data_IF_205162937634
#
_entry.id   IF_205162937634
#
_cell.length_a   1.000
_cell.length_b   1.000
_cell.length_c   1.000
_cell.angle_alpha   90.00
_cell.angle_beta   90.00
_cell.angle_gamma   90.00
#
_symmetry.space_group_name_H-M   'P 1'
#
loop_
_entity.id
_entity.type
_entity.pdbx_description
1 polymer ?
#
# COMPACT_ATOMS: atom_id res chain seq x y z
N UNK A 1 17.77 3.20 -3.64
CA UNK A 1 18.33 4.80 -2.96
C UNK A 1 17.85 6.00 -3.49
N UNK A 2 17.93 6.83 -2.44
CA UNK A 2 17.40 8.51 -2.61
C UNK A 2 18.62 9.61 -3.37
N UNK A 3 18.12 10.15 -4.50
CA UNK A 3 18.70 11.32 -4.82
C UNK A 3 18.00 12.89 -4.34
N UNK A 4 18.42 13.65 -3.35
CA UNK A 4 17.71 14.43 -2.64
C UNK A 4 16.29 14.21 -2.67
N UNK A 5 15.97 13.08 -1.93
CA UNK A 5 14.57 12.45 -1.89
C UNK A 5 14.08 11.95 -1.92
N UNK A 6 14.29 11.98 -3.67
CA UNK A 6 13.61 11.23 -4.66
C UNK A 6 14.25 9.54 -5.17
N UNK A 7 13.54 9.20 -5.57
CA UNK A 7 13.38 7.59 -6.18
C UNK A 7 14.15 7.66 -7.11
N UNK A 8 15.44 6.66 -7.05
CA UNK A 8 16.27 6.50 -8.45
C UNK A 8 16.33 5.17 -8.32
N UNK A 9 16.33 4.54 -9.86
CA UNK A 9 16.22 2.81 -9.82
C UNK A 9 16.95 2.23 -9.01
N UNK A 10 17.06 0.97 -8.72
CA UNK A 10 17.64 -0.03 -8.52
C UNK A 10 19.33 -0.29 -8.73
N UNK A 11 19.85 -0.03 -8.11
CA UNK A 11 21.74 -0.24 -8.55
C UNK A 11 21.97 -1.81 -7.49
N UNK A 12 22.74 -2.40 -8.67
CA UNK A 12 23.61 -3.78 -7.55
C UNK A 12 24.94 -2.99 -7.47
N UNK A 13 25.65 -3.15 -6.34
CA UNK A 13 26.97 -3.25 -5.63
C UNK A 13 27.89 -3.86 -7.06
N UNK A 14 28.67 -2.94 -8.06
CA UNK A 14 29.78 -3.85 -8.94
C UNK A 14 31.11 -3.37 -8.20
N UNK A 15 32.34 -3.75 -8.14
CA UNK A 15 33.50 -3.38 -8.03
C UNK A 15 33.78 -2.56 -6.72
N UNK A 16 33.27 -2.58 -5.98
CA UNK A 16 33.02 -1.77 -4.70
C UNK A 16 32.00 -0.79 -5.17
N UNK A 17 31.60 -0.23 -6.09
CA UNK A 17 30.99 0.83 -6.30
C UNK A 17 30.10 0.91 -7.11
N UNK A 18 28.75 1.93 -6.71
CA UNK A 18 27.40 2.33 -7.30
C UNK A 18 27.32 3.59 -8.07
N UNK A 19 27.05 3.56 -9.22
CA UNK A 19 26.90 4.13 -10.47
C UNK A 19 25.52 4.95 -10.30
N UNK A 20 25.60 6.11 -10.08
CA UNK A 20 24.47 7.22 -9.51
C UNK A 20 24.27 7.20 -11.68
N UNK A 21 22.91 7.29 -11.79
CA UNK A 21 22.51 7.76 -13.14
C UNK A 21 22.02 9.40 -13.21
N UNK A 22 21.69 9.48 -12.18
CA UNK A 22 21.73 11.56 -11.54
C UNK A 22 22.46 11.98 -11.22
N UNK A 23 22.27 13.56 -11.33
CA UNK A 23 23.50 14.13 -10.41
C UNK A 23 22.19 14.73 -9.51
N UNK A 24 22.90 14.63 -7.84
CA UNK A 24 21.98 15.27 -6.61
C UNK A 24 22.94 15.61 -6.18
N UNK A 25 22.64 16.86 -5.04
CA UNK A 25 23.49 17.38 -3.89
C UNK A 25 24.00 16.08 -3.16
N UNK A 26 22.73 15.36 -2.28
CA UNK A 26 22.98 14.22 -1.74
C UNK A 26 21.93 12.92 -1.82
N UNK A 27 22.95 11.94 -1.79
CA UNK A 27 22.96 10.50 -2.01
C UNK A 27 21.97 9.54 -0.37
N UNK A 28 21.25 8.82 -0.63
CA UNK A 28 20.73 7.69 0.61
C UNK A 28 20.97 6.81 -0.10
N UNK A 29 22.06 5.87 0.77
CA UNK A 29 21.99 4.68 -0.18
C UNK A 29 21.97 3.83 1.22
N UNK A 30 20.59 2.53 0.98
CA UNK A 30 20.34 2.09 1.92
C UNK A 30 20.02 0.33 1.25
N UNK A 31 19.43 -0.78 2.00
CA UNK A 31 19.43 -2.12 1.25
C UNK A 31 17.65 -1.93 0.83
N UNK A 32 17.32 -2.80 -0.28
CA UNK A 32 15.98 -2.33 -0.54
C UNK A 32 15.31 -3.20 0.49
N UNK A 33 13.94 -2.84 0.97
CA UNK A 33 13.13 -3.74 1.63
C UNK A 33 11.36 -4.01 0.87
N UNK A 34 11.07 -4.64 1.44
CA UNK A 34 9.72 -4.97 0.71
C UNK A 34 8.65 -5.23 2.23
N UNK A 35 8.02 -3.68 2.22
CA UNK A 35 7.25 -3.59 3.29
C UNK A 35 5.40 -4.39 2.82
N UNK A 36 5.29 -5.60 3.68
CA UNK A 36 3.68 -5.74 3.42
C UNK A 36 2.83 -5.78 4.18
N UNK A 37 1.93 -5.46 4.00
CA UNK A 37 1.04 -5.49 5.19
C UNK A 37 -0.43 -5.95 4.56
N UNK A 38 -0.84 -6.94 5.03
CA UNK A 38 -2.21 -7.57 5.58
C UNK A 38 -2.78 -7.65 6.45
N UNK A 39 -3.97 -6.99 6.85
CA UNK A 39 -4.38 -7.29 8.07
C UNK A 39 -5.31 -8.53 8.10
N UNK A 40 -5.55 -8.49 9.47
CA UNK A 40 -6.51 -10.09 9.79
C UNK A 40 -8.34 -9.68 8.83
N UNK A 41 -8.74 -10.70 8.60
CA UNK A 41 -9.90 -10.94 7.77
C UNK A 41 -10.99 -10.09 8.98
N UNK A 42 -11.94 -9.33 8.39
CA UNK A 42 -12.74 -8.48 9.06
C UNK A 42 -13.42 -9.83 9.82
N UNK A 43 -13.62 -8.93 11.17
CA UNK A 43 -14.77 -10.00 11.73
C UNK A 43 -16.07 -9.03 11.95
N UNK A 44 -16.99 -9.86 12.37
CA UNK A 44 -18.86 -8.82 12.71
C UNK A 44 -19.34 -10.17 13.60
N UNK A 45 -19.53 -9.36 14.77
CA UNK A 45 -20.11 -9.83 15.84
C UNK A 45 -19.43 -11.49 15.84
N UNK A 46 -18.13 -11.94 15.88
CA UNK A 46 -17.84 -12.79 16.21
C UNK A 46 -18.03 -13.88 15.38
N UNK A 47 -18.75 -13.76 13.87
CA UNK A 47 -19.01 -14.77 12.88
C UNK A 47 -18.36 -14.45 12.08
N UNK A 48 -17.00 -13.49 11.88
CA UNK A 48 -16.22 -13.57 10.64
C UNK A 48 -15.77 -13.98 9.82
N UNK A 49 -15.33 -15.80 10.17
CA UNK A 49 -14.88 -16.86 9.55
C UNK A 49 -16.17 -17.55 8.91
N UNK A 50 -17.60 -17.53 9.19
CA UNK A 50 -18.31 -18.51 9.05
C UNK A 50 -19.56 -17.13 7.98
N UNK A 51 -19.50 -16.27 8.12
CA UNK A 51 -20.82 -15.25 7.26
C UNK A 51 -19.67 -14.95 5.72
N UNK A 52 -20.46 -15.18 5.25
CA UNK A 52 -20.05 -14.48 3.59
C UNK A 52 -20.42 -13.49 3.70
N UNK A 53 -19.66 -12.51 3.30
CA UNK A 53 -19.48 -10.85 3.36
C UNK A 53 -19.77 -10.54 1.82
N UNK A 54 -20.55 -9.01 1.76
CA UNK A 54 -20.39 -8.27 -0.01
C UNK A 54 -19.83 -6.93 0.93
N UNK A 55 -18.37 -7.19 0.28
CA UNK A 55 -17.47 -5.78 0.69
C UNK A 55 -17.70 -5.14 -1.37
N UNK A 56 -17.70 -3.83 -1.06
CA UNK A 56 -17.90 -3.16 -2.05
C UNK A 56 -16.33 -2.22 -2.42
N UNK A 57 -16.75 -1.66 -1.43
CA UNK A 57 -15.10 -0.90 -1.49
C UNK A 57 -14.55 -0.74 -0.21
N UNK A 58 -13.27 -0.35 -0.07
CA UNK A 58 -12.25 -0.33 0.93
C UNK A 58 -11.75 1.29 1.47
N UNK A 59 -11.44 1.75 2.33
CA UNK A 59 -11.07 3.18 2.77
C UNK A 59 -9.87 2.62 3.40
N UNK A 60 -8.46 3.32 2.96
CA UNK A 60 -7.35 2.95 3.39
C UNK A 60 -7.14 4.91 3.66
N UNK A 61 -7.20 5.04 4.97
CA UNK A 61 -7.04 6.45 5.72
C UNK A 61 -5.44 6.61 5.60
N UNK A 62 -5.06 7.36 4.78
CA UNK A 62 -3.05 7.72 4.89
C UNK A 62 -3.02 9.16 5.50
N UNK A 63 -1.38 9.43 6.21
CA UNK A 63 -1.14 10.23 6.99
C UNK A 63 0.11 10.94 5.94
N UNK A 64 0.15 11.49 5.84
CA UNK A 64 1.78 12.50 5.04
C UNK A 64 2.50 10.94 4.18
N UNK A 65 1.95 10.73 3.26
CA UNK A 65 2.13 9.05 2.16
C UNK A 65 2.74 9.66 0.84
N UNK A 66 3.73 9.26 0.34
CA UNK A 66 4.24 9.70 -0.92
C UNK A 66 3.97 8.73 -2.20
N UNK A 67 3.87 7.00 -1.52
CA UNK A 67 4.16 6.23 -2.59
C UNK A 67 3.93 5.09 -2.03
N UNK A 68 3.97 3.82 -2.71
CA UNK A 68 3.41 2.64 -2.18
C UNK A 68 2.50 1.97 -3.26
N UNK A 69 1.84 1.33 -3.11
CA UNK A 69 0.56 0.37 -3.61
C UNK A 69 -0.24 -0.43 -2.34
N UNK A 70 -1.45 -0.20 -3.10
CA UNK A 70 -3.25 -0.85 -1.98
C UNK A 70 -3.80 -1.62 -2.95
N UNK A 71 -4.21 -2.35 -3.13
CA UNK A 71 -5.56 -2.89 -3.74
C UNK A 71 -5.96 -4.62 -2.71
N UNK A 72 -7.18 -4.93 -3.34
CA UNK A 72 -7.19 -6.29 -2.96
C UNK A 72 -6.72 -7.59 -2.96
N UNK A 73 -5.48 -7.63 -3.71
CA UNK A 73 -4.35 -8.36 -3.85
C UNK A 73 -3.37 -7.97 -3.81
N UNK A 74 -2.08 -8.73 -3.79
CA UNK A 74 -0.78 -8.52 -4.31
C UNK A 74 -1.04 -8.15 -6.13
N UNK A 75 -1.94 -9.00 -6.59
CA UNK A 75 -2.31 -9.19 -7.93
C UNK A 75 -3.23 -7.96 -8.78
N UNK A 76 -3.32 -7.05 -7.84
CA UNK A 76 -4.52 -6.57 -8.17
C UNK A 76 -3.67 -4.97 -7.45
N UNK A 77 -3.12 -4.20 -7.22
CA UNK A 77 -2.55 -3.13 -6.29
C UNK A 77 -3.22 -1.50 -7.70
N UNK A 78 -3.21 -0.49 -6.57
CA UNK A 78 -3.35 0.89 -6.83
C UNK A 78 -2.39 1.64 -6.50
N UNK A 79 -1.10 2.67 -6.93
CA UNK A 79 -0.25 3.49 -7.03
C UNK A 79 -1.08 4.30 -5.62
N UNK A 80 -0.92 4.19 -4.20
CA UNK A 80 -1.22 5.31 -3.38
C UNK A 80 -0.71 6.76 -3.48
N UNK A 81 0.23 7.31 -4.71
CA UNK A 81 0.64 8.66 -4.80
C UNK A 81 1.58 8.76 -5.77
N UNK A 82 1.34 9.60 -6.11
CA UNK A 82 2.55 10.36 -7.44
C UNK A 82 3.79 10.51 -7.31
N UNK A 83 4.71 10.40 -5.98
CA UNK A 83 6.15 10.32 -5.60
C UNK A 83 6.85 12.13 -5.82
N UNK A 84 5.86 13.26 -5.69
CA UNK A 84 6.39 14.40 -5.36
C UNK A 84 5.60 14.94 -4.05
N UNK A 85 4.31 14.70 -3.82
CA UNK A 85 3.79 15.46 -2.46
C UNK A 85 2.69 14.30 -1.92
N UNK A 86 3.24 14.30 -0.61
CA UNK A 86 2.37 14.22 0.51
C UNK A 86 1.05 13.79 0.86
N UNK A 87 0.53 12.45 0.17
CA UNK A 87 -0.85 12.62 0.83
C UNK A 87 -1.03 12.22 1.83
N UNK A 88 -2.44 13.04 2.25
CA UNK A 88 -3.22 12.64 3.52
C UNK A 88 -4.34 12.78 3.17
N UNK A 89 -5.47 11.90 3.83
CA UNK A 89 -6.98 11.14 3.45
C UNK A 89 -6.84 10.17 3.57
N UNK A 90 -8.67 9.37 2.86
CA UNK A 90 -8.90 8.43 3.00
C UNK A 90 -8.56 8.02 1.43
N UNK A 91 -8.13 6.98 1.15
CA UNK A 91 -7.59 6.13 -0.21
C UNK A 91 -9.03 5.20 -0.38
N UNK A 92 -9.77 5.36 -1.64
CA UNK A 92 -10.75 4.70 -1.68
C UNK A 92 -10.17 3.28 -2.54
N UNK A 93 -10.88 2.02 -3.07
CA UNK A 93 -9.89 1.30 -3.02
C UNK A 93 -11.31 0.33 -3.62
N UNK A 94 -12.32 0.44 -5.00
CA UNK A 94 -13.05 -0.96 -5.41
C UNK A 94 -12.24 -1.96 -5.00
N UNK A 95 -13.53 -2.96 -4.41
CA UNK A 95 -13.26 -4.16 -3.90
C UNK A 95 -13.75 -5.11 -5.37
N UNK A 96 -13.64 -5.17 -6.73
CA UNK A 96 -14.47 -5.85 -7.47
C UNK A 96 -15.33 -7.43 -7.10
N UNK A 97 -16.98 -6.95 -6.92
CA UNK A 97 -17.62 -7.22 -6.52
C UNK A 97 -17.77 -8.91 -6.07
N UNK A 98 -17.74 -9.54 -4.77
CA UNK A 98 -18.19 -11.14 -4.77
C UNK A 98 -18.66 -11.24 -3.32
N UNK A 99 -19.30 -12.33 -3.33
CA UNK A 99 -19.21 -13.26 -2.04
C UNK A 99 -18.11 -13.32 -1.59
N UNK A 100 -17.35 -13.16 -1.01
CA UNK A 100 -16.11 -13.16 -0.22
C UNK A 100 -15.59 -13.82 1.52
N UNK A 101 -14.98 -14.70 1.61
CA UNK A 101 -14.93 -14.88 3.56
C UNK A 101 -13.71 -13.87 3.91
N UNK A 102 -12.75 -13.90 2.54
CA UNK A 102 -11.55 -13.70 3.64
C UNK A 102 -11.81 -11.53 2.47
N UNK A 103 -10.96 -10.86 3.51
CA UNK A 103 -10.88 -9.20 3.25
C UNK A 103 -9.60 -8.80 2.99
N UNK A 104 -9.01 -9.69 1.76
CA UNK A 104 -7.93 -9.14 1.85
C UNK A 104 -7.53 -7.88 0.71
N UNK A 105 -6.98 -6.83 2.24
CA UNK A 105 -6.45 -6.11 1.57
C UNK A 105 -4.66 -5.58 1.64
N UNK A 106 -4.08 -5.64 0.53
CA UNK A 106 -3.16 -5.42 0.61
C UNK A 106 -2.45 -4.36 0.19
N UNK A 107 -1.53 -3.98 1.31
CA UNK A 107 -0.70 -2.27 1.50
C UNK A 107 0.67 -2.77 1.21
N UNK A 108 1.50 -2.38 0.33
CA UNK A 108 2.92 -2.47 -0.31
C UNK A 108 3.50 -1.44 -0.08
N UNK A 109 4.95 -1.43 0.46
CA UNK A 109 6.00 -0.30 0.07
C UNK A 109 7.55 -0.72 0.07
N UNK A 110 7.79 -0.67 -1.09
CA UNK A 110 9.10 -0.88 -1.75
C UNK A 110 10.23 -0.09 -1.56
N UNK A 111 9.49 1.13 -2.03
CA UNK A 111 10.78 2.40 -2.08
C UNK A 111 10.89 2.93 -0.66
N UNK A 112 11.72 3.56 -0.17
CA UNK A 112 11.61 4.16 0.92
C UNK A 112 11.39 5.45 1.50
N UNK A 113 10.30 5.54 1.25
CA UNK A 113 8.97 7.14 1.10
C UNK A 113 8.59 6.54 2.24
N UNK A 114 7.59 7.64 3.17
CA UNK A 114 7.37 7.77 3.80
C UNK A 114 5.42 6.98 3.86
N UNK A 115 4.98 6.24 4.41
CA UNK A 115 3.87 5.59 4.20
C UNK A 115 3.62 5.73 6.14
N UNK A 116 2.02 5.96 6.10
CA UNK A 116 1.91 6.04 7.70
C UNK A 116 -0.03 5.42 7.57
N UNK A 117 -0.31 4.48 7.77
CA UNK A 117 -1.98 3.69 7.49
C UNK A 117 -2.47 4.21 8.83
N UNK A 118 -3.22 5.20 8.56
CA UNK A 118 -4.33 5.01 10.16
C UNK A 118 -5.12 4.25 10.62
N UNK A 119 -5.86 3.93 9.72
CA UNK A 119 -7.13 3.00 9.40
C UNK A 119 -7.42 2.40 8.38
N UNK A 120 -8.10 1.43 8.09
CA UNK A 120 -8.95 0.50 7.09
C UNK A 120 -10.19 0.26 7.68
N UNK A 121 -10.85 0.60 6.95
CA UNK A 121 -12.49 0.83 6.82
C UNK A 121 -12.94 -0.12 5.49
N UNK A 122 -14.46 -0.89 5.79
CA UNK A 122 -14.78 -1.52 4.20
C UNK A 122 -16.70 -1.12 4.43
N UNK A 123 -17.17 -0.82 3.23
CA UNK A 123 -17.96 -0.31 2.72
C UNK A 123 -19.10 -1.69 2.95
N UNK A 124 -20.02 -2.34 3.52
CA UNK A 124 -20.52 -3.38 3.36
C UNK A 124 -21.68 -3.08 2.79
N UNK A 125 -21.91 -3.86 1.83
CA UNK A 125 -23.73 -4.29 1.19
C UNK A 125 -24.63 -4.98 2.14
N UNK A 126 -25.24 -4.05 3.07
CA UNK A 126 -26.17 -4.50 3.93
C UNK A 126 -27.13 -5.24 2.63
N UNK A 127 -27.91 -6.68 2.75
CA UNK A 127 -29.13 -7.27 2.37
C UNK A 127 -30.03 -6.85 3.02
N UNK A 128 -30.91 -6.54 3.16
CA UNK A 128 -32.52 -6.38 4.24
C UNK A 128 -33.53 -7.04 3.24
N UNK A 129 -33.32 -8.39 3.71
CA UNK A 129 -34.54 -8.86 3.06
C UNK A 129 -35.56 -8.76 4.50
#
# INVERSE_FOLDING_TARGET
MLGDGLVQATKVVASNQITAATTAAKYQVGVGYDSTLVPMDLDIEGTGLTTTKRINRAFVNLFETIGGTIGPSASRQESTGTGTTLFTGPKTIPIPGGYTRDTDITIKQTDPLPMSVLSIGYDLGASND
#
